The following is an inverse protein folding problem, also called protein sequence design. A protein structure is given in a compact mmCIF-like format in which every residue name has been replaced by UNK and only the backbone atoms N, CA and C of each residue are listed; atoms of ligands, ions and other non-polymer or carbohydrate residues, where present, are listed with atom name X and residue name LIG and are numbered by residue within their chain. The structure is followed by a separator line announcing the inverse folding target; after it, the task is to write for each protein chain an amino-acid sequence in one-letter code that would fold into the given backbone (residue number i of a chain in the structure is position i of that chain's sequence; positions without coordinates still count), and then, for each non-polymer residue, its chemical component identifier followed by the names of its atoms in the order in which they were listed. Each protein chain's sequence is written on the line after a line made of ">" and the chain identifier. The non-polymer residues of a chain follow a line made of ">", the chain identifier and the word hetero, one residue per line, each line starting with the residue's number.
data_IF_525772098610
#
_entry.id   IF_525772098610
#
_cell.length_a   1.000
_cell.length_b   1.000
_cell.length_c   1.000
_cell.angle_alpha   90.00
_cell.angle_beta   90.00
_cell.angle_gamma   90.00
#
_symmetry.space_group_name_H-M   'P 1'
#
loop_
_entity.id
_entity.type
_entity.pdbx_description
1 polymer ?
#
# COMPACT_ATOMS: atom_id res chain seq x y z
N UNK A 1 -8.75 -40.19 -64.26
CA UNK A 1 -6.94 -40.68 -63.27
C UNK A 1 -6.41 -39.50 -62.72
N UNK A 2 -5.86 -39.43 -61.45
CA UNK A 2 -5.75 -40.66 -60.56
C UNK A 2 -5.61 -39.57 -59.02
N UNK A 3 -5.96 -40.78 -57.79
CA UNK A 3 -5.90 -39.97 -56.51
C UNK A 3 -4.58 -39.61 -56.27
N UNK A 4 -4.19 -38.43 -55.15
CA UNK A 4 -3.95 -38.66 -53.67
C UNK A 4 -3.51 -37.67 -52.92
N UNK A 5 -4.49 -37.85 -51.80
CA UNK A 5 -4.15 -36.74 -50.89
C UNK A 5 -2.29 -37.19 -50.05
N UNK A 6 -2.82 -35.45 -49.28
CA UNK A 6 -1.66 -35.91 -48.18
C UNK A 6 -2.03 -34.67 -47.19
N UNK A 7 -2.28 -34.83 -45.94
CA UNK A 7 -2.82 -34.12 -44.86
C UNK A 7 -1.04 -33.48 -44.29
N UNK A 8 -1.55 -32.10 -44.02
CA UNK A 8 -0.34 -31.72 -43.32
C UNK A 8 -0.72 -30.53 -42.73
N UNK A 9 -1.28 -30.88 -41.20
CA UNK A 9 -1.78 -29.99 -40.35
C UNK A 9 -1.04 -29.44 -39.91
N UNK A 10 -0.58 -28.10 -39.89
CA UNK A 10 0.55 -27.40 -39.08
C UNK A 10 -0.08 -26.82 -37.81
N UNK A 11 -0.04 -27.57 -36.62
CA UNK A 11 0.22 -27.84 -35.38
C UNK A 11 0.52 -26.30 -34.90
N UNK A 12 -0.31 -25.25 -35.17
CA UNK A 12 -0.22 -24.15 -34.21
C UNK A 12 -1.14 -24.18 -32.61
N UNK A 13 -0.29 -24.93 -31.95
CA UNK A 13 0.06 -25.62 -30.64
C UNK A 13 0.99 -25.36 -30.04
N UNK A 14 1.76 -24.25 -28.88
CA UNK A 14 2.74 -23.94 -27.94
C UNK A 14 2.98 -22.54 -27.70
N UNK A 15 2.01 -22.03 -27.78
CA UNK A 15 2.47 -20.51 -27.11
C UNK A 15 1.67 -20.11 -26.18
N UNK A 16 0.39 -20.77 -25.82
CA UNK A 16 -0.90 -20.57 -24.99
C UNK A 16 -1.04 -21.26 -23.92
N UNK A 17 0.29 -22.31 -23.75
CA UNK A 17 -0.18 -23.14 -22.65
C UNK A 17 1.00 -23.36 -21.40
N UNK A 18 2.09 -22.30 -21.93
CA UNK A 18 3.12 -21.79 -20.53
C UNK A 18 1.94 -20.65 -19.68
N UNK A 19 1.36 -19.94 -20.19
CA UNK A 19 1.20 -18.73 -19.20
C UNK A 19 0.34 -19.35 -18.40
N UNK A 20 -0.74 -20.38 -18.34
CA UNK A 20 -1.50 -20.65 -17.43
C UNK A 20 -1.02 -21.12 -16.26
N UNK A 21 0.10 -21.75 -15.98
CA UNK A 21 0.84 -22.60 -15.21
C UNK A 21 1.89 -21.33 -14.01
N UNK A 22 1.14 -20.33 -13.68
CA UNK A 22 1.56 -19.83 -12.72
C UNK A 22 1.33 -20.48 -11.26
N UNK A 23 2.46 -20.84 -10.96
CA UNK A 23 2.82 -21.91 -9.77
C UNK A 23 1.84 -20.59 -8.42
N UNK A 24 0.95 -21.49 -7.92
CA UNK A 24 0.41 -21.14 -6.44
C UNK A 24 1.30 -21.61 -5.64
N UNK A 25 2.57 -20.31 -5.20
CA UNK A 25 3.67 -20.57 -4.49
C UNK A 25 3.55 -19.98 -2.98
N UNK A 26 3.83 -20.92 -2.17
CA UNK A 26 3.81 -20.97 -0.75
C UNK A 26 4.32 -19.77 -0.34
N UNK A 27 4.24 -18.88 -0.41
CA UNK A 27 4.22 -17.93 0.53
C UNK A 27 3.58 -18.46 1.97
N UNK A 28 4.37 -18.48 3.09
CA UNK A 28 3.92 -18.97 4.47
C UNK A 28 2.64 -17.07 4.96
N UNK A 29 1.72 -17.36 4.22
CA UNK A 29 0.91 -15.95 4.72
C UNK A 29 -0.19 -16.21 4.88
N UNK A 30 -0.13 -17.87 5.62
CA UNK A 30 -1.12 -18.22 6.83
C UNK A 30 0.41 -17.79 8.31
N UNK A 31 -0.44 -17.25 8.90
CA UNK A 31 -0.05 -16.99 10.34
C UNK A 31 -0.10 -18.51 11.09
N UNK A 32 1.30 -18.60 11.42
CA UNK A 32 1.49 -19.56 12.70
C UNK A 32 0.81 -19.30 13.76
N UNK A 33 -0.62 -19.88 13.87
CA UNK A 33 -1.40 -19.75 14.70
C UNK A 33 -0.84 -20.19 16.04
N UNK A 34 -0.46 -21.28 16.19
CA UNK A 34 0.00 -21.84 17.24
C UNK A 34 0.68 -21.76 18.14
N UNK A 35 0.14 -21.43 19.85
CA UNK A 35 0.81 -20.91 21.02
C UNK A 35 0.14 -19.30 20.84
N UNK A 36 -0.38 -18.69 19.74
CA UNK A 36 -0.96 -17.26 19.64
C UNK A 36 -2.37 -17.24 20.09
N UNK A 37 -2.56 -16.01 21.25
CA UNK A 37 -3.94 -15.53 21.90
C UNK A 37 -4.91 -15.76 20.55
N UNK A 38 -5.29 -15.89 19.77
CA UNK A 38 -5.90 -15.88 18.72
C UNK A 38 -6.35 -17.44 18.37
N UNK A 39 -4.70 -18.29 18.16
CA UNK A 39 -4.87 -19.73 18.40
C UNK A 39 -5.74 -20.51 19.28
N UNK A 40 -4.70 -20.20 20.94
CA UNK A 40 -5.88 -20.21 22.00
C UNK A 40 -7.00 -20.10 22.16
N UNK A 41 -7.53 -18.99 21.87
CA UNK A 41 -8.87 -18.87 21.82
C UNK A 41 -9.94 -19.15 20.45
N UNK A 42 -9.38 -19.36 19.15
CA UNK A 42 -9.69 -20.84 18.22
C UNK A 42 -9.88 -22.17 18.67
N UNK A 43 -8.97 -22.40 19.32
CA UNK A 43 -8.95 -23.81 20.44
C UNK A 43 -9.23 -24.32 21.44
N UNK A 44 -10.13 -23.03 22.58
CA UNK A 44 -11.41 -23.25 23.11
C UNK A 44 -12.64 -23.00 22.82
N UNK A 45 -13.02 -22.63 21.63
CA UNK A 45 -14.28 -22.47 21.10
C UNK A 45 -14.37 -23.56 20.16
N UNK A 46 -13.74 -23.95 19.40
CA UNK A 46 -13.71 -24.84 18.33
C UNK A 46 -13.60 -26.37 18.31
N UNK A 47 -13.11 -26.98 19.16
CA UNK A 47 -13.12 -28.53 19.52
C UNK A 47 -12.43 -29.59 18.19
N UNK A 48 -12.86 -29.43 16.88
CA UNK A 48 -12.76 -29.82 15.75
C UNK A 48 -12.86 -29.17 14.51
N UNK A 49 -10.83 -29.87 14.18
CA UNK A 49 -11.18 -28.90 12.50
C UNK A 49 -11.63 -29.10 11.71
N UNK A 50 -12.65 -30.34 11.75
CA UNK A 50 -13.65 -30.68 10.76
C UNK A 50 -15.03 -30.20 10.69
N UNK A 51 -15.01 -29.02 12.20
CA UNK A 51 -16.64 -28.66 11.71
C UNK A 51 -16.68 -26.93 10.91
N UNK A 52 -15.53 -26.54 10.87
CA UNK A 52 -14.91 -25.61 10.53
C UNK A 52 -15.47 -25.50 8.92
N UNK A 53 -14.83 -26.58 8.55
CA UNK A 53 -15.17 -26.39 6.98
C UNK A 53 -16.72 -26.52 6.30
N UNK A 54 -17.47 -27.13 7.32
CA UNK A 54 -18.97 -27.20 7.37
C UNK A 54 -19.37 -26.08 8.04
N UNK A 55 -18.94 -25.33 8.27
CA UNK A 55 -19.85 -23.49 9.13
C UNK A 55 -19.36 -22.79 7.77
N UNK A 56 -18.56 -22.90 7.57
CA UNK A 56 -17.87 -21.33 6.53
C UNK A 56 -19.00 -21.55 5.60
N UNK A 57 -19.92 -22.56 4.85
CA UNK A 57 -20.48 -22.15 3.98
C UNK A 57 -22.11 -21.53 4.71
N UNK A 58 -22.28 -20.97 6.09
CA UNK A 58 -23.27 -20.53 6.69
C UNK A 58 -22.97 -18.52 7.08
N UNK A 59 -21.52 -18.32 6.40
CA UNK A 59 -21.09 -17.27 6.74
C UNK A 59 -20.21 -16.67 5.31
N UNK A 60 -21.16 -17.06 4.44
CA UNK A 60 -21.22 -16.24 2.52
C UNK A 60 -19.15 -16.79 2.63
N UNK A 61 -18.60 -17.46 3.48
CA UNK A 61 -17.07 -17.75 3.06
C UNK A 61 -17.24 -18.77 1.88
N UNK A 62 -18.18 -18.88 0.78
CA UNK A 62 -17.91 -20.09 -0.06
C UNK A 62 -16.90 -19.57 -1.14
N UNK A 63 -15.64 -19.26 -1.72
CA UNK A 63 -15.21 -19.53 -3.08
C UNK A 63 -16.09 -19.57 -3.99
N UNK A 64 -16.45 -18.57 -5.31
CA UNK A 64 -16.98 -19.02 -6.31
C UNK A 64 -16.21 -20.29 -7.29
N UNK A 65 -16.93 -21.33 -7.56
CA UNK A 65 -16.45 -22.41 -8.41
C UNK A 65 -17.24 -21.56 -9.79
N UNK A 66 -16.21 -21.20 -10.65
CA UNK A 66 -16.65 -20.25 -12.13
C UNK A 66 -17.05 -21.11 -12.72
N UNK A 67 -18.70 -20.67 -12.79
CA UNK A 67 -19.35 -21.68 -14.21
C UNK A 67 -18.73 -20.47 -15.56
N UNK A 68 -18.26 -21.12 -16.02
CA UNK A 68 -17.70 -20.57 -17.29
C UNK A 68 -19.36 -20.10 -18.50
N UNK A 69 -19.49 -19.15 -18.63
CA UNK A 69 -20.77 -18.24 -19.35
C UNK A 69 -19.94 -17.71 -20.46
N UNK A 70 -20.13 -18.30 -21.70
CA UNK A 70 -19.49 -17.70 -23.05
C UNK A 70 -20.23 -17.07 -23.82
N UNK A 71 -19.65 -15.67 -23.85
CA UNK A 71 -20.51 -14.88 -24.34
C UNK A 71 -20.50 -14.14 -26.40
N UNK A 72 -21.18 -13.96 -26.75
CA UNK A 72 -20.32 -13.95 -28.49
C UNK A 72 -19.71 -12.05 -28.58
N UNK A 73 -18.80 -12.48 -29.14
CA UNK A 73 -18.39 -11.32 -29.85
C UNK A 73 -19.00 -11.20 -30.83
N UNK A 74 -19.63 -9.86 -31.42
CA UNK A 74 -19.45 -9.14 -32.72
C UNK A 74 -18.55 -8.13 -32.64
N UNK A 75 -18.20 -8.05 -34.33
CA UNK A 75 -17.19 -6.65 -34.41
C UNK A 75 -18.25 -6.27 -35.76
N UNK A 76 -18.13 -4.99 -35.52
CA UNK A 76 -17.82 -3.97 -36.78
C UNK A 76 -18.25 -2.80 -36.54
N UNK A 77 -16.93 -1.64 -36.75
CA UNK A 77 -17.23 -0.70 -37.26
C UNK A 77 -18.02 0.60 -38.10
N UNK A 78 -17.49 1.84 -37.50
CA UNK A 78 -16.48 2.20 -38.31
C UNK A 78 -15.94 4.17 -38.10
N UNK A 79 -14.91 4.49 -38.51
CA UNK A 79 -14.04 5.70 -38.13
C UNK A 79 -15.14 6.63 -38.67
N UNK A 80 -15.20 8.00 -38.30
CA UNK A 80 -15.29 9.45 -38.98
C UNK A 80 -14.60 10.58 -38.58
N UNK A 81 -13.97 11.03 -39.10
CA UNK A 81 -12.61 12.25 -39.19
C UNK A 81 -13.45 13.08 -39.24
N UNK A 82 -12.90 14.40 -38.27
CA UNK A 82 -12.89 15.62 -38.18
C UNK A 82 -11.65 16.85 -37.90
N UNK A 83 -11.97 17.49 -38.54
CA UNK A 83 -10.70 18.25 -38.95
C UNK A 83 -10.14 19.22 -38.14
N UNK A 84 -8.55 20.05 -38.40
CA UNK A 84 -7.74 20.39 -37.22
C UNK A 84 -7.89 21.67 -36.84
N UNK A 85 -7.95 22.45 -35.60
CA UNK A 85 -7.95 24.02 -35.36
C UNK A 85 -6.61 23.95 -34.23
N UNK A 86 -6.00 25.09 -34.87
CA UNK A 86 -4.52 25.67 -34.78
C UNK A 86 -3.73 25.47 -33.76
N UNK A 87 -2.63 25.56 -33.14
CA UNK A 87 -1.50 25.63 -31.98
C UNK A 87 -1.71 26.88 -32.06
N UNK A 88 -1.68 27.15 -30.35
CA UNK A 88 -0.85 28.30 -29.41
C UNK A 88 -0.94 27.54 -28.23
N UNK A 89 -0.35 27.27 -27.35
CA UNK A 89 -0.31 27.36 -25.55
C UNK A 89 0.82 25.90 -24.92
N UNK A 90 1.76 26.62 -25.06
CA UNK A 90 2.40 25.44 -24.23
C UNK A 90 2.24 25.19 -22.88
N UNK A 91 2.18 23.84 -22.22
CA UNK A 91 2.18 24.17 -20.83
C UNK A 91 1.50 22.73 -20.49
N UNK A 92 1.82 21.31 -20.62
CA UNK A 92 1.53 20.05 -19.81
C UNK A 92 2.64 19.08 -20.08
N UNK A 93 3.73 19.21 -19.50
CA UNK A 93 4.12 17.58 -19.83
C UNK A 93 3.86 16.37 -19.10
N UNK A 94 2.55 16.11 -19.52
CA UNK A 94 2.22 14.58 -19.65
C UNK A 94 3.04 13.61 -19.94
N UNK A 95 4.20 12.94 -19.39
CA UNK A 95 4.64 11.64 -19.78
C UNK A 95 5.26 11.92 -21.36
N UNK A 96 6.31 12.69 -21.93
CA UNK A 96 7.01 12.36 -22.68
C UNK A 96 8.17 12.24 -22.37
N UNK A 97 8.80 11.19 -22.64
CA UNK A 97 9.85 9.72 -23.19
C UNK A 97 11.06 11.33 -23.47
N UNK A 98 11.17 11.85 -23.33
CA UNK A 98 12.65 12.52 -24.42
C UNK A 98 13.59 13.61 -23.91
N UNK A 99 13.67 13.70 -22.59
CA UNK A 99 15.24 14.53 -22.50
C UNK A 99 15.77 14.13 -20.56
N UNK A 100 15.43 12.87 -20.22
CA UNK A 100 15.61 12.23 -18.71
C UNK A 100 17.24 11.43 -19.12
N UNK A 101 18.23 12.06 -18.48
CA UNK A 101 19.36 10.75 -18.09
C UNK A 101 18.38 9.59 -18.02
N UNK A 102 19.14 8.52 -18.07
CA UNK A 102 18.14 7.64 -17.84
C UNK A 102 18.69 6.41 -16.75
N UNK A 103 17.43 6.91 -15.95
CA UNK A 103 17.40 5.81 -14.54
C UNK A 103 16.53 4.38 -15.02
N UNK A 104 16.30 4.50 -16.50
CA UNK A 104 15.33 3.38 -16.96
C UNK A 104 15.74 1.89 -17.36
N UNK A 105 16.25 1.77 -16.26
CA UNK A 105 16.57 -0.07 -16.06
C UNK A 105 17.37 -0.45 -14.61
N UNK A 106 17.43 0.11 -13.34
CA UNK A 106 17.62 0.10 -12.22
C UNK A 106 16.79 -0.47 -11.55
N UNK A 107 16.71 -1.89 -11.28
CA UNK A 107 16.16 -2.39 -9.89
C UNK A 107 16.87 -2.32 -8.32
N UNK A 108 16.07 -2.32 -7.21
CA UNK A 108 17.09 -2.03 -6.16
C UNK A 108 17.87 -3.18 -6.02
N UNK A 109 19.11 -3.13 -5.93
CA UNK A 109 20.37 -4.03 -5.30
C UNK A 109 20.17 -4.99 -4.22
N UNK A 110 19.92 -6.38 -3.82
CA UNK A 110 20.17 -7.11 -2.99
C UNK A 110 21.41 -6.50 -2.52
N UNK A 111 21.26 -6.66 -0.92
CA UNK A 111 21.80 -6.33 0.02
C UNK A 111 21.96 -7.23 1.22
N UNK A 112 22.86 -7.34 2.02
CA UNK A 112 22.80 -7.85 3.71
C UNK A 112 21.22 -7.51 4.44
N UNK A 113 20.74 -8.02 4.72
CA UNK A 113 19.29 -7.63 5.18
C UNK A 113 19.33 -7.07 6.69
N UNK A 114 18.61 -5.39 6.95
CA UNK A 114 18.78 -5.61 8.04
C UNK A 114 17.58 -6.07 8.88
N UNK A 115 17.83 -5.95 10.16
CA UNK A 115 16.99 -7.01 11.36
C UNK A 115 15.83 -5.87 11.35
N UNK A 116 14.59 -6.55 11.39
CA UNK A 116 12.83 -6.20 10.95
C UNK A 116 12.90 -5.51 12.73
N UNK A 117 12.10 -4.18 12.34
CA UNK A 117 11.89 -3.85 14.30
C UNK A 117 10.19 -3.46 13.67
N UNK A 118 9.40 -3.84 14.65
CA UNK A 118 7.93 -3.59 14.45
C UNK A 118 7.46 -2.47 14.44
N UNK A 119 6.98 -1.68 13.23
CA UNK A 119 6.97 -0.30 13.26
C UNK A 119 5.58 -0.14 14.19
N UNK A 120 5.82 0.82 14.97
CA UNK A 120 5.18 1.58 16.39
C UNK A 120 3.91 2.03 15.77
N UNK A 121 2.16 1.82 15.46
CA UNK A 121 1.54 2.42 15.33
C UNK A 121 0.38 3.32 15.75
N UNK A 122 1.45 3.86 17.12
CA UNK A 122 1.04 4.59 17.58
C UNK A 122 1.44 5.73 17.41
N UNK A 123 0.61 6.51 17.43
CA UNK A 123 1.04 8.62 17.18
C UNK A 123 1.49 9.15 18.21
N UNK A 124 3.26 9.70 18.59
CA UNK A 124 3.03 10.36 19.63
C UNK A 124 2.08 12.01 19.20
N UNK A 125 2.34 12.58 19.97
CA UNK A 125 1.63 13.78 20.23
C UNK A 125 2.47 14.78 19.44
N UNK A 126 1.82 16.10 19.22
CA UNK A 126 2.87 16.74 18.44
C UNK A 126 2.27 18.64 18.88
N UNK A 127 3.47 18.97 19.36
CA UNK A 127 3.11 20.73 19.54
C UNK A 127 3.20 21.71 18.21
N UNK A 128 2.25 22.34 18.14
CA UNK A 128 2.49 23.69 17.13
C UNK A 128 3.89 24.62 17.13
N UNK A 129 4.55 24.61 16.29
CA UNK A 129 5.47 25.54 16.33
C UNK A 129 6.56 24.90 14.54
N UNK A 130 7.23 25.37 13.99
CA UNK A 130 8.12 25.33 12.97
C UNK A 130 8.77 24.03 12.97
N UNK A 131 8.79 23.24 12.16
CA UNK A 131 9.11 21.65 12.41
C UNK A 131 10.34 21.48 11.43
N UNK A 132 11.50 20.82 11.69
CA UNK A 132 12.58 20.46 10.55
C UNK A 132 12.73 19.10 10.47
N UNK A 133 12.69 18.57 9.63
CA UNK A 133 12.43 17.08 8.68
C UNK A 133 13.98 17.00 8.05
N UNK A 134 14.64 16.03 8.05
CA UNK A 134 16.00 15.52 7.10
C UNK A 134 15.08 13.98 6.93
N UNK A 135 14.74 13.61 5.89
CA UNK A 135 14.73 12.55 5.40
C UNK A 135 15.89 12.03 4.36
N UNK A 136 16.33 10.67 4.27
CA UNK A 136 17.71 10.14 3.66
C UNK A 136 16.62 8.91 2.92
N UNK A 137 17.11 8.90 1.53
CA UNK A 137 16.65 8.25 0.53
C UNK A 137 18.07 7.06 0.53
N UNK A 138 17.34 5.83 0.36
CA UNK A 138 18.61 4.91 0.47
C UNK A 138 18.40 3.70 -0.18
N UNK A 139 19.75 2.83 -0.27
CA UNK A 139 19.27 1.52 -1.12
C UNK A 139 19.29 0.59 0.02
N UNK A 140 18.20 -0.68 0.70
CA UNK A 140 18.07 -1.33 1.92
C UNK A 140 16.93 -2.28 2.03
N UNK A 141 17.98 -3.68 1.93
CA UNK A 141 17.40 -4.47 2.31
C UNK A 141 16.46 -4.41 3.81
N UNK A 142 15.32 -4.90 3.72
CA UNK A 142 14.48 -4.76 4.96
C UNK A 142 13.52 -5.88 4.88
N UNK A 143 13.03 -6.60 5.57
CA UNK A 143 12.35 -7.79 5.83
C UNK A 143 10.84 -7.20 5.39
N UNK A 144 9.98 -7.78 4.78
CA UNK A 144 8.87 -7.60 4.56
C UNK A 144 7.64 -8.80 5.00
N UNK A 145 8.33 -9.93 5.22
CA UNK A 145 7.53 -11.10 6.19
C UNK A 145 8.52 -11.63 6.86
N UNK A 146 8.25 -12.77 7.57
CA UNK A 146 8.83 -14.05 7.99
C UNK A 146 10.01 -14.50 6.95
N UNK A 147 11.45 -14.65 7.09
CA UNK A 147 12.13 -15.03 6.16
C UNK A 147 11.87 -14.43 4.72
N UNK A 148 11.43 -13.37 4.97
CA UNK A 148 11.35 -13.02 3.34
C UNK A 148 11.92 -11.17 2.98
N UNK A 149 13.41 -11.08 2.65
CA UNK A 149 14.34 -9.83 2.89
C UNK A 149 13.36 -9.53 1.50
N UNK A 150 13.19 -8.53 1.26
CA UNK A 150 13.29 -7.33 -0.20
C UNK A 150 14.43 -6.29 -0.33
N UNK A 151 14.29 -6.07 -0.81
CA UNK A 151 15.55 -5.15 -2.18
C UNK A 151 14.73 -4.00 -1.90
N UNK A 152 14.71 -2.70 -0.73
CA UNK A 152 13.64 -1.89 -1.55
C UNK A 152 14.92 -0.92 -1.96
N UNK A 153 14.24 0.75 -2.14
CA UNK A 153 14.28 1.79 -2.37
C UNK A 153 13.62 2.33 -1.13
N UNK A 154 14.03 2.75 0.23
CA UNK A 154 14.12 3.07 1.07
C UNK A 154 13.84 5.34 1.54
N UNK A 155 12.80 5.56 2.90
CA UNK A 155 13.33 6.46 3.10
C UNK A 155 13.79 6.20 4.47
N UNK A 156 14.77 6.75 5.21
CA UNK A 156 15.30 6.76 6.60
C UNK A 156 15.02 4.71 6.70
N UNK A 157 15.74 4.15 6.03
CA UNK A 157 15.98 2.74 6.05
C UNK A 157 14.64 1.82 6.10
N UNK A 158 14.01 1.94 5.96
CA UNK A 158 12.25 1.78 6.35
C UNK A 158 11.54 1.61 5.41
N UNK A 159 10.24 0.89 5.78
CA UNK A 159 9.02 0.82 4.69
C UNK A 159 8.29 0.50 5.27
N UNK A 160 6.76 1.42 5.47
CA UNK A 160 7.03 3.00 5.03
C UNK A 160 8.31 3.19 6.03
N UNK A 161 8.66 4.73 4.92
CA UNK A 161 9.34 5.51 5.93
C UNK A 161 8.75 5.83 7.12
N UNK A 162 9.23 6.50 7.66
CA UNK A 162 8.67 7.35 9.40
C UNK A 162 7.66 8.53 9.06
N UNK A 163 6.49 8.35 10.04
CA UNK A 163 5.44 9.21 9.90
C UNK A 163 5.76 10.66 10.46
N UNK A 164 5.82 11.54 9.32
CA UNK A 164 5.97 12.54 10.05
C UNK A 164 4.69 13.24 10.53
N UNK A 165 4.88 14.11 11.28
CA UNK A 165 3.67 14.68 11.98
C UNK A 165 3.43 16.53 12.06
N UNK A 166 2.95 16.79 12.21
CA UNK A 166 3.27 18.50 12.02
C UNK A 166 1.41 19.39 12.69
N UNK A 167 1.26 20.45 12.88
CA UNK A 167 -0.04 21.11 13.16
C UNK A 167 -0.25 22.20 11.79
N UNK A 168 -1.27 22.30 11.07
CA UNK A 168 -2.16 23.16 10.80
C UNK A 168 -1.16 24.39 10.99
N UNK A 169 -0.74 25.70 10.03
CA UNK A 169 0.10 26.55 10.12
C UNK A 169 1.58 26.21 10.81
N UNK A 170 1.92 25.59 10.93
CA UNK A 170 2.95 25.41 11.19
C UNK A 170 4.13 25.42 9.78
N UNK A 171 5.22 25.99 9.74
CA UNK A 171 5.93 26.39 8.73
C UNK A 171 6.89 25.10 8.93
N UNK A 172 7.11 23.88 7.44
CA UNK A 172 8.35 22.77 7.57
C UNK A 172 9.21 23.10 6.79
N UNK A 173 10.20 23.15 7.08
CA UNK A 173 11.47 22.61 6.51
C UNK A 173 11.87 21.21 5.97
N UNK A 174 12.13 20.72 5.05
CA UNK A 174 12.11 19.84 4.81
C UNK A 174 13.34 19.65 3.49
N UNK A 175 14.36 18.72 4.40
CA UNK A 175 15.78 18.55 4.03
C UNK A 175 15.44 17.00 3.20
N UNK A 176 15.68 16.43 2.60
CA UNK A 176 15.99 15.82 1.52
C UNK A 176 17.84 15.54 1.17
N UNK A 177 18.04 14.31 1.51
CA UNK A 177 19.03 13.69 1.19
C UNK A 177 19.15 11.97 0.28
N UNK A 178 19.83 11.92 -0.79
CA UNK A 178 20.05 10.79 -1.30
C UNK A 178 21.66 10.05 -1.07
N UNK A 179 21.76 9.07 -0.52
CA UNK A 179 22.37 8.55 -0.05
C UNK A 179 22.37 6.79 -0.72
N UNK A 180 21.08 6.97 -1.46
CA UNK A 180 20.85 5.21 -2.70
C UNK A 180 21.95 5.87 -3.76
N UNK A 181 21.59 4.76 -4.49
CA UNK A 181 22.59 4.83 -5.46
C UNK A 181 22.46 5.04 -6.91
N UNK A 182 20.93 5.18 -7.21
CA UNK A 182 20.39 5.77 -7.94
C UNK A 182 19.40 7.40 -7.69
N UNK A 183 18.84 7.86 -8.89
CA UNK A 183 18.23 9.52 -8.49
C UNK A 183 16.93 9.20 -7.71
N UNK A 184 16.82 10.01 -6.42
CA UNK A 184 15.26 10.08 -5.73
C UNK A 184 15.15 11.86 -5.31
N UNK A 185 13.77 11.32 -4.95
CA UNK A 185 13.15 12.92 -4.86
C UNK A 185 12.48 12.38 -3.51
N UNK A 186 11.32 13.53 -3.00
CA UNK A 186 10.31 12.82 -1.81
C UNK A 186 9.04 14.48 -2.38
N UNK A 187 8.61 13.77 -2.97
CA UNK A 187 6.83 14.45 -3.09
C UNK A 187 6.04 14.23 -1.69
N UNK A 188 5.41 15.79 -0.93
CA UNK A 188 4.79 15.14 -0.41
C UNK A 188 3.06 15.88 -0.47
N UNK A 189 2.08 15.24 -0.27
CA UNK A 189 0.39 16.03 -0.79
C UNK A 189 0.06 16.56 0.34
N UNK A 190 0.93 16.59 1.33
CA UNK A 190 0.57 17.88 2.77
C UNK A 190 1.01 19.50 1.85
N UNK A 191 1.82 19.72 0.59
CA UNK A 191 2.01 20.55 0.39
C UNK A 191 1.79 21.03 -0.71
N UNK A 192 1.89 22.55 -1.03
CA UNK A 192 0.69 23.61 -1.98
C UNK A 192 1.97 23.81 -2.53
N UNK A 193 2.83 23.34 -3.54
CA UNK A 193 3.87 23.11 -3.83
C UNK A 193 4.11 23.58 -5.78
N UNK A 194 5.22 24.18 -6.71
CA UNK A 194 5.12 23.54 -7.71
C UNK A 194 6.03 22.18 -7.40
N UNK A 195 5.81 21.05 -8.57
CA UNK A 195 6.86 20.22 -8.05
C UNK A 195 8.07 20.14 -9.00
N UNK A 196 8.34 21.08 -10.15
CA UNK A 196 9.61 21.69 -10.98
C UNK A 196 10.26 22.02 -9.65
N UNK A 197 9.73 23.45 -8.88
CA UNK A 197 10.39 23.54 -8.04
C UNK A 197 10.92 23.19 -6.38
N UNK A 198 10.48 21.91 -5.95
CA UNK A 198 10.75 21.90 -4.40
C UNK A 198 10.46 19.95 -4.36
N UNK A 199 10.39 19.00 -5.69
CA UNK A 199 10.20 17.58 -5.77
C UNK A 199 10.89 17.07 -7.20
N UNK A 200 12.67 17.71 -7.15
CA UNK A 200 13.15 17.87 -7.52
C UNK A 200 13.78 16.46 -7.35
N UNK A 201 14.36 15.91 -8.95
CA UNK A 201 15.18 14.55 -8.74
C UNK A 201 16.55 15.18 -7.82
N UNK A 202 17.39 14.36 -7.48
CA UNK A 202 18.60 14.12 -6.47
C UNK A 202 19.50 13.15 -6.79
N UNK A 203 20.80 13.51 -7.92
CA UNK A 203 21.84 12.38 -8.26
C UNK A 203 22.40 11.89 -6.35
N UNK A 204 22.92 10.64 -6.81
CA UNK A 204 23.90 10.29 -5.37
C UNK A 204 24.25 11.01 -4.83
N UNK A 205 24.37 11.52 -3.26
CA UNK A 205 25.42 12.42 -2.26
C UNK A 205 24.43 13.75 -2.63
N UNK A 206 23.08 14.00 -3.30
CA UNK A 206 23.14 15.46 -3.11
C UNK A 206 22.15 15.40 -1.96
N UNK A 207 21.84 16.78 -1.77
CA UNK A 207 20.69 17.04 -0.58
C UNK A 207 19.83 18.57 -1.02
N UNK A 208 18.78 18.40 -1.14
CA UNK A 208 18.03 19.46 -1.20
C UNK A 208 17.11 19.96 0.40
N UNK A 209 16.85 21.42 0.41
CA UNK A 209 16.20 21.91 1.49
C UNK A 209 15.05 23.08 1.10
N UNK A 210 14.03 22.51 1.53
CA UNK A 210 12.50 23.48 1.23
C UNK A 210 12.16 23.80 1.98
N UNK A 211 11.14 24.93 1.99
CA UNK A 211 10.13 24.66 2.84
C UNK A 211 8.67 25.10 3.11
N UNK A 212 7.51 25.01 3.44
CA UNK A 212 6.39 25.37 3.44
C UNK A 212 6.04 25.52 4.38
N UNK A 213 4.26 25.92 3.90
CA UNK A 213 3.44 26.20 5.34
C UNK A 213 2.37 25.09 5.30
N UNK A 214 1.85 23.93 6.08
CA UNK A 214 0.95 23.10 6.75
C UNK A 214 -0.40 23.62 6.62
N UNK A 215 -1.18 24.12 5.04
CA UNK A 215 -2.34 24.80 4.89
C UNK A 215 -3.01 24.16 5.22
N UNK A 216 -3.58 22.76 5.21
CA UNK A 216 -4.45 21.98 5.73
C UNK A 216 -4.56 20.48 6.30
N UNK A 217 -5.25 20.45 6.96
CA UNK A 217 -5.52 19.58 7.78
C UNK A 217 -5.66 18.15 7.05
N UNK A 218 -4.61 17.01 7.81
CA UNK A 218 -4.75 15.41 6.61
C UNK A 218 -4.47 14.85 7.20
N UNK A 219 -4.08 13.47 6.48
CA UNK A 219 -3.69 12.57 6.36
C UNK A 219 -2.76 12.01 5.06
N UNK A 220 -1.70 12.62 5.04
CA UNK A 220 -1.23 12.88 3.67
C UNK A 220 -0.06 11.47 3.38
N UNK A 221 0.11 11.17 2.07
CA UNK A 221 1.23 10.33 1.34
C UNK A 221 2.33 11.57 1.53
N UNK A 222 3.83 10.97 1.86
CA UNK A 222 4.96 11.36 0.71
C UNK A 222 5.54 10.08 0.44
N UNK A 223 6.02 10.05 -1.20
CA UNK A 223 7.16 9.17 -2.02
C UNK A 223 8.00 10.03 -2.74
N UNK A 224 9.11 8.84 -3.16
CA UNK A 224 9.79 9.19 -4.08
C UNK A 224 8.95 9.75 -5.75
N UNK A 225 9.22 10.95 -6.15
CA UNK A 225 8.57 11.44 -7.66
C UNK A 225 9.28 11.50 -8.44
N UNK A 226 10.65 10.33 -8.54
CA UNK A 226 11.54 10.75 -9.49
C UNK A 226 10.65 9.45 -10.73
N UNK A 227 11.01 9.72 -11.77
CA UNK A 227 10.76 8.52 -12.97
C UNK A 227 11.21 7.09 -12.80
N UNK A 228 10.88 5.79 -13.11
CA UNK A 228 9.38 5.74 -13.29
C UNK A 228 8.70 5.82 -11.64
N UNK A 229 8.23 6.60 -11.75
CA UNK A 229 7.85 6.44 -10.03
C UNK A 229 6.94 5.47 -9.50
N UNK A 230 6.35 4.54 -10.50
CA UNK A 230 5.70 3.48 -9.85
C UNK A 230 6.35 2.27 -9.24
N UNK A 231 7.62 2.43 -10.00
CA UNK A 231 8.53 1.12 -9.16
C UNK A 231 9.01 1.50 -8.11
N UNK A 232 9.60 3.34 -7.98
CA UNK A 232 10.10 4.14 -6.67
C UNK A 232 9.51 3.95 -5.74
N UNK A 233 7.62 4.05 -5.38
CA UNK A 233 6.56 3.69 -4.83
C UNK A 233 6.40 2.05 -4.54
N UNK A 234 6.63 0.88 -5.60
CA UNK A 234 6.74 -0.23 -5.14
C UNK A 234 7.66 -0.76 -4.35
N UNK A 235 8.85 -0.46 -4.67
CA UNK A 235 10.13 -0.58 -4.10
C UNK A 235 10.26 -0.05 -2.69
N UNK A 236 9.47 0.54 -2.18
CA UNK A 236 9.31 1.23 -1.09
C UNK A 236 8.84 2.45 -0.23
N UNK A 237 9.64 3.59 -1.68
CA UNK A 237 10.07 4.59 -1.12
C UNK A 237 8.34 5.85 -1.07
N UNK A 238 7.42 5.32 0.38
CA UNK A 238 7.00 5.87 0.46
C UNK A 238 6.72 5.99 1.91
N UNK A 239 6.12 7.32 2.67
CA UNK A 239 5.14 6.84 4.15
C UNK A 239 4.02 8.11 4.57
N UNK A 240 3.77 8.91 5.68
CA UNK A 240 2.70 9.09 5.86
C UNK A 240 3.37 10.62 6.57
N UNK A 241 2.25 11.80 6.37
CA UNK A 241 2.63 12.86 6.71
C UNK A 241 1.02 13.29 7.12
N UNK A 242 1.19 13.33 8.80
CA UNK A 242 -0.15 14.23 9.46
C UNK A 242 -0.29 15.25 9.71
N UNK A 243 -1.03 15.88 8.68
CA UNK A 243 -1.40 17.67 9.27
C UNK A 243 -2.75 17.57 10.56
N UNK A 244 -2.26 17.69 11.55
CA UNK A 244 -3.41 17.96 12.84
C UNK A 244 -4.14 19.38 12.60
N UNK A 245 -5.10 19.41 12.21
CA UNK A 245 -6.28 20.79 12.67
C UNK A 245 -5.60 21.54 13.78
N UNK A 246 -5.63 23.10 13.26
CA UNK A 246 -5.22 23.67 14.35
C UNK A 246 -5.51 23.65 15.44
N UNK A 247 -6.97 23.54 15.82
CA UNK A 247 -8.11 23.87 16.97
C UNK A 247 -7.66 22.37 17.43
N UNK A 248 -6.96 21.37 17.28
CA UNK A 248 -6.64 20.01 17.28
C UNK A 248 -7.59 19.08 17.40
N UNK A 249 -7.09 18.03 17.72
CA UNK A 249 -8.45 16.80 17.34
C UNK A 249 -8.87 16.77 19.15
N UNK A 250 -10.28 16.00 19.19
CA UNK A 250 -10.63 15.70 20.17
C UNK A 250 -9.82 14.41 21.15
N UNK A 251 -9.43 14.42 22.01
CA UNK A 251 -8.80 12.99 22.62
C UNK A 251 -9.35 11.62 21.98
N UNK A 252 -8.11 11.07 21.84
CA UNK A 252 -8.05 9.72 21.87
C UNK A 252 -7.05 8.74 21.46
N UNK A 253 -7.49 7.44 21.38
CA UNK A 253 -6.02 6.72 20.91
C UNK A 253 -5.28 6.31 20.05
N UNK A 254 -4.57 7.09 19.45
CA UNK A 254 -4.30 7.77 18.15
C UNK A 254 -3.27 6.96 17.40
N UNK A 255 -4.01 6.13 16.20
CA UNK A 255 -3.24 5.05 15.70
C UNK A 255 -2.95 5.49 14.22
N UNK A 256 -1.34 4.59 13.05
CA UNK A 256 -1.62 5.06 12.02
C UNK A 256 -1.30 4.13 11.42
N UNK A 257 -2.36 3.75 10.21
CA UNK A 257 -2.14 2.73 9.28
C UNK A 257 -1.66 3.22 7.86
N UNK A 258 -0.50 3.00 7.33
CA UNK A 258 0.20 3.32 6.08
C UNK A 258 -0.10 1.34 5.32
N UNK A 259 -1.04 1.80 4.45
CA UNK A 259 -1.37 0.27 3.54
C UNK A 259 -0.50 0.49 2.57
N UNK A 260 0.21 -0.16 2.39
CA UNK A 260 0.65 -0.64 0.77
C UNK A 260 1.12 -2.17 0.00
N UNK A 261 0.85 -2.15 -1.07
CA UNK A 261 1.55 -3.87 -1.03
C UNK A 261 3.02 -3.60 -2.02
N UNK A 262 3.38 -5.41 -2.13
CA UNK A 262 4.38 -6.11 -2.51
C UNK A 262 4.10 -6.75 -3.82
N UNK A 263 5.22 -6.30 -5.02
CA UNK A 263 5.34 -7.77 -5.97
C UNK A 263 6.40 -7.62 -6.36
N UNK A 264 7.00 -9.27 -5.80
CA UNK A 264 8.19 -9.76 -6.23
C UNK A 264 8.24 -10.41 -7.51
N UNK A 265 9.36 -9.77 -8.23
CA UNK A 265 9.57 -10.17 -9.77
C UNK A 265 9.54 -11.99 -9.34
N UNK A 266 10.69 -12.76 -8.38
CA UNK A 266 10.49 -13.87 -8.39
C UNK A 266 10.61 -13.89 -6.75
N UNK A 267 9.74 -14.59 -6.40
CA UNK A 267 8.82 -15.11 -5.47
C UNK A 267 9.34 -16.31 -4.44
N UNK A 268 10.34 -17.09 -5.21
CA UNK A 268 11.84 -18.00 -4.56
C UNK A 268 12.63 -17.57 -4.75
N UNK A 269 13.15 -16.38 -4.68
CA UNK A 269 14.11 -15.58 -4.76
C UNK A 269 14.94 -15.56 -3.21
N UNK A 270 15.95 -15.87 -2.84
CA UNK A 270 16.62 -15.58 -1.40
C UNK A 270 16.57 -13.81 -1.12
N UNK A 271 16.19 -12.70 -2.21
CA UNK A 271 16.01 -11.29 -1.41
C UNK A 271 14.88 -11.67 -2.87
N UNK A 272 13.61 -10.76 -2.39
CA UNK A 272 12.93 -10.19 -3.30
C UNK A 272 13.25 -8.86 -3.84
N UNK A 273 12.54 -8.83 -4.96
CA UNK A 273 12.89 -7.40 -5.89
C UNK A 273 11.69 -7.03 -6.23
N UNK A 274 11.63 -5.75 -6.60
CA UNK A 274 10.25 -5.07 -7.16
C UNK A 274 9.89 -5.78 -8.47
N UNK A 275 8.96 -5.91 -9.19
CA UNK A 275 8.27 -6.24 -10.73
C UNK A 275 7.47 -5.53 -11.27
N UNK A 276 8.42 -4.34 -11.79
CA UNK A 276 7.64 -3.56 -12.42
C UNK A 276 6.63 -4.15 -13.68
N UNK A 277 6.77 -5.39 -13.90
CA UNK A 277 6.02 -5.94 -15.11
C UNK A 277 4.39 -6.20 -14.45
N UNK A 278 4.54 -6.74 -13.12
CA UNK A 278 3.22 -7.01 -12.02
C UNK A 278 2.61 -5.66 -11.69
N UNK A 279 3.24 -4.95 -11.55
CA UNK A 279 2.89 -3.50 -11.22
C UNK A 279 1.97 -3.00 -12.26
N UNK A 280 2.84 -2.54 -13.88
CA UNK A 280 2.19 -2.79 -14.48
C UNK A 280 0.90 -3.12 -14.83
N UNK A 281 0.90 -4.48 -15.54
CA UNK A 281 -0.20 -5.09 -16.15
C UNK A 281 -1.34 -5.88 -14.78
N UNK A 282 -0.99 -5.69 -13.91
CA UNK A 282 -1.65 -6.92 -12.68
C UNK A 282 -2.55 -5.70 -12.37
N UNK A 283 -2.91 -4.55 -12.77
CA UNK A 283 -3.87 -3.25 -11.81
C UNK A 283 -4.32 -4.16 -10.38
N UNK A 284 -2.93 -4.43 -9.48
CA UNK A 284 -3.33 -5.13 -8.01
C UNK A 284 -3.68 -6.40 -7.96
N UNK A 285 -4.24 -7.23 -8.77
CA UNK A 285 -4.31 -8.43 -8.81
C UNK A 285 -3.06 -9.37 -8.61
N UNK A 286 -2.03 -9.04 -8.80
CA UNK A 286 -0.83 -10.56 -8.70
C UNK A 286 0.21 -9.46 -7.64
N UNK A 287 -0.63 -8.94 -6.94
CA UNK A 287 0.73 -8.78 -5.73
C UNK A 287 0.82 -9.75 -4.98
N UNK A 288 2.27 -9.68 -4.59
CA UNK A 288 2.46 -10.96 -3.75
C UNK A 288 2.18 -10.52 -1.88
N UNK A 289 1.95 -9.48 -1.65
CA UNK A 289 1.25 -8.97 -0.47
C UNK A 289 1.31 -7.64 0.16
N UNK A 290 -0.05 -7.85 0.89
CA UNK A 290 -0.47 -6.56 1.56
C UNK A 290 -0.35 -6.22 2.89
N UNK A 291 0.12 -4.98 2.98
CA UNK A 291 0.80 -4.94 4.91
C UNK A 291 -0.01 -3.70 5.18
N UNK A 292 -0.45 -3.57 6.37
CA UNK A 292 -0.34 -2.55 7.20
C UNK A 292 1.38 -1.93 7.97
N UNK A 293 1.69 -0.84 7.71
CA UNK A 293 3.08 -0.72 8.13
C UNK A 293 4.53 -1.70 7.18
N UNK A 294 4.42 -1.94 5.89
CA UNK A 294 4.86 -2.45 5.41
C UNK A 294 5.65 -3.50 5.79
N UNK A 295 5.02 -4.30 6.58
CA UNK A 295 5.90 -6.13 7.19
C UNK A 295 4.45 -7.06 7.28
N UNK A 296 4.02 -7.81 6.31
CA UNK A 296 3.13 -8.43 6.68
C UNK A 296 2.56 -9.35 7.58
N UNK A 297 1.20 -9.32 8.06
CA UNK A 297 1.20 -9.89 9.75
C UNK A 297 1.67 -9.31 10.71
N UNK A 298 2.14 -8.15 10.38
CA UNK A 298 3.45 -7.96 12.02
C UNK A 298 2.37 -7.97 13.03
N UNK A 299 1.16 -6.98 12.80
CA UNK A 299 0.42 -6.98 13.76
C UNK A 299 -0.95 -7.87 14.41
N UNK A 300 -0.48 -9.32 13.63
CA UNK A 300 -1.58 -10.47 13.96
C UNK A 300 0.00 -11.10 14.86
N UNK A 301 1.39 -10.85 14.99
CA UNK A 301 2.39 -11.47 15.29
C UNK A 301 2.59 -10.59 16.64
N UNK A 302 2.25 -8.93 16.52
CA UNK A 302 2.76 -8.33 17.69
C UNK A 302 0.91 -7.19 17.70
N UNK A 303 -0.04 -8.34 18.35
CA UNK A 303 -1.00 -7.40 18.67
C UNK A 303 -1.18 -5.51 19.26
N UNK A 304 -1.60 -4.97 18.73
CA UNK A 304 -2.18 -3.24 19.40
C UNK A 304 -2.85 -3.66 20.66
N UNK A 305 -2.23 -3.02 21.89
CA UNK A 305 -3.06 -3.08 22.70
C UNK A 305 -4.13 -1.93 22.94
N UNK A 306 -5.15 -1.78 22.95
CA UNK A 306 -6.47 -0.26 22.88
C UNK A 306 -7.11 -0.51 24.53
N UNK A 307 -7.55 0.66 24.63
CA UNK A 307 -7.90 0.06 26.00
C UNK A 307 -9.90 0.23 25.38
N UNK A 308 -10.60 -0.52 26.64
CA UNK A 308 -12.08 -0.22 26.17
C UNK A 308 -12.62 0.79 26.75
N UNK A 309 -13.94 1.77 26.03
CA UNK A 309 -14.44 2.54 26.86
C UNK A 309 -13.65 4.19 26.41
N UNK A 310 -12.35 4.15 25.76
CA UNK A 310 -11.89 5.03 25.38
C UNK A 310 -11.89 5.35 23.98
N UNK A 311 -12.55 6.54 23.34
CA UNK A 311 -11.92 6.60 21.76
C UNK A 311 -11.09 6.56 21.40
N UNK A 312 -10.89 5.49 20.31
CA UNK A 312 -9.69 5.44 18.95
C UNK A 312 -10.16 6.18 17.94
N UNK A 313 -8.79 7.03 17.62
CA UNK A 313 -8.67 7.28 16.06
C UNK A 313 -7.72 6.70 15.45
N UNK A 314 -8.00 6.02 14.36
CA UNK A 314 -7.09 5.40 13.21
C UNK A 314 -7.26 6.47 12.19
N UNK A 315 -5.66 6.75 11.91
CA UNK A 315 -5.44 7.49 10.50
C UNK A 315 -4.99 6.42 9.18
N UNK A 316 -5.34 5.90 8.44
CA UNK A 316 -5.41 5.61 7.35
C UNK A 316 -4.79 5.78 6.28
N UNK A 317 -3.50 5.43 5.54
CA UNK A 317 -2.73 6.46 4.46
C UNK A 317 -2.90 4.75 3.65
N UNK A 318 -3.49 4.93 2.83
CA UNK A 318 -3.23 3.68 1.57
C UNK A 318 -2.10 4.70 0.42
N UNK A 319 -0.84 4.39 0.40
CA UNK A 319 0.34 4.22 -0.31
C UNK A 319 0.58 3.89 -1.50
N UNK A 320 -0.38 2.46 -1.35
CA UNK A 320 -0.43 1.82 -2.83
C UNK A 320 0.79 0.98 -3.08
N UNK A 321 1.08 1.08 -4.46
CA UNK A 321 0.89 2.06 -5.14
C UNK A 321 -0.69 1.71 -6.36
N UNK A 322 -1.17 0.37 -5.93
CA UNK A 322 -2.59 0.46 -6.83
C UNK A 322 -3.52 -0.31 -6.35
N UNK A 323 -3.00 -1.20 -4.70
CA UNK A 323 -4.24 -1.75 -3.94
C UNK A 323 -5.43 -0.51 -3.63
N UNK A 324 -6.57 -0.73 -3.44
CA UNK A 324 -7.42 0.22 -2.86
C UNK A 324 -8.04 -0.25 -1.84
N UNK A 325 -8.08 0.16 -0.39
CA UNK A 325 -8.07 -0.30 0.99
C UNK A 325 -9.90 -0.25 0.96
N UNK A 326 -10.22 -1.11 1.42
CA UNK A 326 -11.79 -1.28 1.65
C UNK A 326 -11.17 -1.68 3.23
N UNK A 327 -10.97 -0.46 4.20
CA UNK A 327 -10.85 -0.12 5.31
C UNK A 327 -11.73 -0.65 6.52
N UNK A 328 -11.52 -1.96 7.41
CA UNK A 328 -12.72 -2.17 8.30
C UNK A 328 -12.03 -2.55 9.64
N UNK A 329 -13.09 -2.27 10.59
CA UNK A 329 -12.60 -2.91 11.64
C UNK A 329 -13.58 -3.98 11.98
N UNK A 330 -13.49 -5.05 11.87
CA UNK A 330 -14.61 -6.43 12.94
C UNK A 330 -14.71 -6.15 13.82
N UNK A 331 -16.17 -5.85 14.52
CA UNK A 331 -17.21 -5.71 15.79
C UNK A 331 -16.82 -4.79 15.86
N UNK A 332 -16.46 -3.24 14.94
CA UNK A 332 -16.81 -1.74 15.42
C UNK A 332 -17.23 -1.10 14.23
N UNK A 333 -18.39 -0.28 14.59
CA UNK A 333 -19.16 0.74 13.48
C UNK A 333 -18.16 1.90 13.40
N UNK A 334 -17.49 2.53 12.87
CA UNK A 334 -17.32 3.87 12.89
C UNK A 334 -18.02 5.12 13.52
N UNK A 335 -17.91 5.77 14.22
CA UNK A 335 -19.09 7.19 14.85
C UNK A 335 -18.80 7.73 13.60
N UNK A 336 -17.55 8.40 13.58
CA UNK A 336 -16.74 9.07 12.66
C UNK A 336 -15.93 8.76 11.30
N UNK A 337 -16.37 8.89 10.28
CA UNK A 337 -15.05 8.57 8.93
C UNK A 337 -14.93 10.24 8.73
N UNK A 338 -13.52 10.82 8.68
CA UNK A 338 -13.16 11.95 7.84
C UNK A 338 -12.46 11.73 6.38
N UNK A 339 -12.62 12.00 5.39
CA UNK A 339 -12.14 11.56 4.45
C UNK A 339 -10.99 12.72 3.84
N UNK A 340 -9.96 12.34 3.69
CA UNK A 340 -8.62 12.72 3.79
C UNK A 340 -7.93 12.95 5.29
N UNK A 341 -8.69 12.30 6.14
CA UNK A 341 -8.68 12.64 7.51
C UNK A 341 -8.73 14.34 8.05
N UNK A 342 -9.73 15.26 6.68
CA UNK A 342 -9.56 16.70 7.24
C UNK A 342 -11.31 16.24 8.13
N UNK A 343 -11.07 16.78 8.92
CA UNK A 343 -12.11 17.33 10.39
C UNK A 343 -13.43 18.22 9.35
N UNK A 344 -13.04 18.50 8.40
CA UNK A 344 -14.32 19.02 8.05
C UNK A 344 -15.11 17.97 7.11
N UNK A 345 -14.58 17.04 6.24
CA UNK A 345 -14.78 16.04 5.89
C UNK A 345 -15.60 14.75 6.15
N UNK A 346 -16.82 14.37 7.05
CA UNK A 346 -16.98 13.99 8.21
C UNK A 346 -18.63 13.10 7.41
N UNK A 347 -18.52 11.88 7.98
CA UNK A 347 -19.33 10.45 7.07
C UNK A 347 -19.33 9.86 8.53
N UNK A 348 -20.63 9.57 8.85
CA UNK A 348 -21.45 9.13 10.26
C UNK A 348 -21.35 7.59 9.76
N UNK A 349 -21.56 6.47 10.58
CA UNK A 349 -21.95 5.25 11.02
C UNK A 349 -21.98 4.60 9.96
N UNK A 350 -20.34 4.41 9.34
CA UNK A 350 -19.93 3.54 8.41
C UNK A 350 -19.61 2.37 8.88
N UNK A 351 -19.59 1.63 8.65
CA UNK A 351 -18.88 -0.03 8.46
C UNK A 351 -17.40 -0.31 8.03
N UNK A 352 -17.61 0.74 6.86
CA UNK A 352 -15.90 0.30 6.10
C UNK A 352 -15.88 1.55 5.70
N UNK A 353 -14.68 2.47 4.76
CA UNK A 353 -14.30 3.29 4.13
C UNK A 353 -13.12 2.96 3.26
N UNK A 354 -13.96 2.94 2.08
CA UNK A 354 -12.97 2.77 0.39
C UNK A 354 -11.83 4.09 0.37
N UNK A 355 -10.38 4.18 0.42
CA UNK A 355 -9.47 4.77 0.14
C UNK A 355 -8.64 3.98 -0.96
N UNK A 356 -8.43 5.61 -1.77
CA UNK A 356 -7.92 4.59 -3.02
C UNK A 356 -6.07 4.91 -3.07
N UNK A 357 -5.37 4.45 -3.96
CA UNK A 357 -3.95 4.55 -3.84
C UNK A 357 -3.85 6.04 -3.72
N UNK A 358 -2.88 7.17 -2.89
CA UNK A 358 -2.38 8.01 -2.94
C UNK A 358 -2.98 8.83 -1.34
N UNK A 359 -4.28 8.44 -1.11
CA UNK A 359 -5.07 8.89 -0.02
C UNK A 359 -5.19 8.17 1.30
N UNK A 360 -5.71 9.18 1.94
CA UNK A 360 -5.84 8.27 3.43
C UNK A 360 -7.52 9.12 4.16
N UNK A 361 -7.63 8.32 5.20
CA UNK A 361 -9.10 9.21 6.21
C UNK A 361 -8.45 8.92 7.28
N UNK A 362 -9.18 9.83 8.42
CA UNK A 362 -9.44 9.04 9.40
C UNK A 362 -10.60 7.79 9.72
N UNK A 363 -10.58 7.03 10.55
CA UNK A 363 -11.95 6.31 11.43
C UNK A 363 -12.07 6.84 12.86
N UNK A 364 -12.82 6.90 13.66
CA UNK A 364 -12.60 6.73 15.08
C UNK A 364 -14.12 5.96 15.45
N UNK A 365 -13.93 5.66 16.51
CA UNK A 365 -14.65 4.37 17.02
C UNK A 365 -14.81 4.35 18.45
N UNK A 366 -15.16 3.68 19.21
CA UNK A 366 -14.91 3.00 20.72
C UNK A 366 -15.35 1.82 20.73
N UNK A 367 -14.00 0.95 21.72
CA UNK A 367 -15.00 -0.69 21.78
C UNK A 367 -15.60 -0.94 23.22
N UNK A 368 -16.24 -0.89 23.49
CA UNK A 368 -17.05 -1.34 24.57
C UNK A 368 -16.76 -2.62 25.24
N UNK A 369 -16.39 -3.64 24.71
CA UNK A 369 -15.95 -4.79 25.34
C UNK A 369 -14.61 -5.52 25.01
N UNK A 370 -14.39 -5.79 26.16
CA UNK A 370 -13.14 -6.42 26.20
C UNK A 370 -12.72 -7.56 25.34
N UNK A 371 -12.04 -7.93 24.26
CA UNK A 371 -11.59 -8.86 23.24
C UNK A 371 -10.24 -8.31 22.16
N UNK A 372 -10.17 -9.36 21.02
CA UNK A 372 -9.84 -9.40 19.57
C UNK A 372 -10.18 -8.76 18.63
N UNK A 373 -10.11 -7.28 18.20
CA UNK A 373 -11.08 -6.76 17.57
C UNK A 373 -10.33 -6.94 15.81
N UNK A 374 -10.68 -7.09 14.78
CA UNK A 374 -9.36 -7.54 13.69
C UNK A 374 -9.80 -6.58 12.51
N UNK A 375 -8.93 -5.16 12.12
CA UNK A 375 -8.54 -4.06 11.16
C UNK A 375 -8.04 -4.99 9.98
N UNK A 376 -8.69 -4.63 8.95
CA UNK A 376 -8.80 -5.04 7.83
C UNK A 376 -8.70 -4.36 6.18
N UNK A 377 -8.07 -4.87 5.42
CA UNK A 377 -8.43 -4.69 4.26
C UNK A 377 -9.69 -5.61 3.78
N UNK A 378 -10.68 -4.86 3.32
CA UNK A 378 -11.89 -5.86 3.43
C UNK A 378 -12.20 -6.53 1.98
N UNK A 379 -11.19 -5.97 0.77
CA UNK A 379 -11.03 -7.02 -0.20
C UNK A 379 -10.10 -8.30 0.38
N UNK A 380 -11.16 -9.05 0.80
CA UNK A 380 -10.23 -10.31 1.82
C UNK A 380 -9.33 -10.80 1.08
N UNK A 381 -9.19 -10.76 0.07
CA UNK A 381 -7.76 -11.66 -1.10
C UNK A 381 -6.72 -11.14 -0.40
N UNK A 382 -6.66 -9.49 0.02
CA UNK A 382 -5.84 -8.45 0.70
C UNK A 382 -5.83 -8.85 1.91
N UNK A 383 -6.65 -8.94 2.76
CA UNK A 383 -6.56 -9.60 4.35
C UNK A 383 -5.38 -10.91 4.30
N UNK A 384 -5.74 -11.54 3.84
CA UNK A 384 -5.19 -12.97 3.60
C UNK A 384 -3.98 -12.94 3.20
N UNK A 385 -3.51 -11.80 2.65
CA UNK A 385 -2.14 -11.54 1.66
C UNK A 385 -1.36 -10.74 2.75
N UNK A 386 -2.06 -10.54 3.95
CA UNK A 386 -0.90 -9.80 5.45
C UNK A 386 -1.38 -8.37 5.76
N UNK A 387 -2.79 -7.90 5.07
CA UNK A 387 -3.24 -7.05 5.41
C UNK A 387 -4.33 -6.95 6.95
N UNK A 388 -4.22 -7.31 8.00
CA UNK A 388 -4.44 -7.96 8.74
C UNK A 388 -3.25 -6.48 9.99
N UNK A 389 -4.50 -6.53 11.22
CA UNK A 389 -4.26 -5.72 12.61
C UNK A 389 -5.24 -6.49 13.27
N UNK A 390 -4.79 -6.91 14.59
CA UNK A 390 -5.10 -7.05 15.63
C UNK A 390 -5.47 -5.91 17.04
N UNK A 391 -6.56 -5.51 17.11
CA UNK A 391 -6.27 -4.74 18.56
C UNK A 391 -6.80 -5.32 19.45
N UNK A 392 -6.08 -5.59 20.59
CA UNK A 392 -6.73 -5.92 21.77
C UNK A 392 -7.04 -5.24 22.87
N UNK A 393 -8.51 -5.26 22.30
CA UNK A 393 -9.00 -4.43 23.55
C UNK A 393 -8.84 -4.41 25.12
N UNK A 394 -8.65 -4.09 26.10
CA UNK A 394 -8.39 -4.07 27.67
C UNK A 394 -9.20 -3.29 28.47
#
# INVERSE_FOLDING_TARGET
>A
MDHSSNNGTVRFSNILEEVFIMSFMRLPVTPDLEGTALGQHLERQLGDRRAFLRRATALGLALPALAAAAYPVVAQHEHEATPPVPEDGDGYVGSDASTSDDTGDSTPVPQSPTAHTVYDPVLAPVESGPKDFTVVAKDTTVFVAKDTPYAGWTFDDTIPGRTLRVVEGDTVTMTVRNEGAIMHSLDTHAAKTSPELNYRNLESGEEFTWNFVATTPGAFMYHCGTPPVLLHIGAGMYGAMIVNPKEGWSPAQELIFVQSEFYFEDADAPVMSPSMTKMMFASGMMMDGVAFNGYLNQYVENPIAVKVGEPIRIFVVNAGPNVWSSFHVVGAIFDRVCVNANPRNELFGLQSVSIGPGDGACVEFTLEEPGTYVAVNHSFGHAAHGAIALLQAE
#
